data_IF_969589769304
#
_entry.id   IF_969589769304
#
_cell.length_a   1.000
_cell.length_b   1.000
_cell.length_c   1.000
_cell.angle_alpha   90.00
_cell.angle_beta   90.00
_cell.angle_gamma   90.00
#
_symmetry.space_group_name_H-M   'P 1'
#
loop_
_entity.id
_entity.type
_entity.pdbx_description
1 polymer ?
#
# COMPACT_ATOMS: atom_id res chain seq x y z
N UNK A 1 -59.14 29.19 -30.87
CA UNK A 1 -58.09 29.02 -31.41
C UNK A 1 -57.57 29.01 -30.09
N UNK A 2 -56.83 27.87 -29.68
CA UNK A 2 -56.14 27.13 -27.94
C UNK A 2 -54.55 27.36 -28.65
N UNK A 3 -53.72 28.17 -27.90
CA UNK A 3 -52.50 28.04 -28.02
C UNK A 3 -52.02 27.21 -26.79
N UNK A 4 -51.35 25.78 -27.50
CA UNK A 4 -50.13 24.90 -26.45
C UNK A 4 -49.26 25.58 -26.19
N UNK A 5 -49.00 26.01 -25.26
CA UNK A 5 -47.30 26.49 -24.36
C UNK A 5 -46.81 25.14 -24.13
N UNK A 6 -46.13 24.86 -25.20
CA UNK A 6 -44.56 23.61 -24.53
C UNK A 6 -44.01 23.76 -23.42
N UNK A 7 -43.67 23.42 -22.37
CA UNK A 7 -42.89 23.26 -21.49
C UNK A 7 -41.36 22.32 -21.79
N UNK A 8 -41.17 23.19 -22.45
CA UNK A 8 -39.37 21.96 -22.12
C UNK A 8 -38.93 22.05 -20.61
N UNK A 9 -38.75 20.65 -19.98
CA UNK A 9 -37.84 20.47 -19.15
C UNK A 9 -36.57 20.10 -19.41
N UNK A 10 -35.93 21.23 -19.22
CA UNK A 10 -34.00 21.13 -19.25
C UNK A 10 -33.73 20.30 -17.98
N UNK A 11 -33.20 18.77 -18.38
CA UNK A 11 -32.86 17.41 -16.89
C UNK A 11 -31.24 18.19 -17.31
N UNK A 12 -31.06 18.74 -16.16
CA UNK A 12 -29.55 18.92 -15.92
C UNK A 12 -29.01 17.52 -14.95
N UNK A 13 -27.97 16.85 -15.83
CA UNK A 13 -27.34 15.84 -15.30
C UNK A 13 -26.26 16.42 -14.72
N UNK A 14 -26.39 16.74 -13.15
CA UNK A 14 -25.22 17.21 -12.64
C UNK A 14 -24.46 15.56 -12.25
N UNK A 15 -23.42 15.66 -12.95
CA UNK A 15 -22.27 14.27 -13.16
C UNK A 15 -21.56 14.72 -11.36
N UNK A 16 -21.77 13.97 -10.32
CA UNK A 16 -21.47 13.90 -9.52
C UNK A 16 -19.77 13.24 -9.86
N UNK A 17 -18.97 14.29 -9.51
CA UNK A 17 -16.76 13.62 -9.12
C UNK A 17 -16.75 12.93 -8.34
N UNK A 18 -16.84 11.93 -8.18
CA UNK A 18 -16.41 11.51 -7.28
C UNK A 18 -15.19 11.92 -6.21
N UNK A 19 -15.54 12.56 -4.96
CA UNK A 19 -14.62 13.16 -4.54
C UNK A 19 -13.39 12.94 -3.36
N UNK A 20 -13.27 11.93 -3.78
CA UNK A 20 -11.53 11.10 -3.30
C UNK A 20 -10.48 11.59 -4.18
N UNK A 21 -10.48 12.14 -4.64
CA UNK A 21 -9.15 12.75 -5.29
C UNK A 21 -8.21 13.83 -4.50
N UNK A 22 -8.64 14.26 -3.47
CA UNK A 22 -8.22 15.20 -2.81
C UNK A 22 -7.30 14.99 -2.12
N UNK A 23 -6.08 15.75 -2.98
CA UNK A 23 -4.39 16.34 -2.22
C UNK A 23 -4.07 15.31 -1.71
N UNK A 24 -3.76 14.04 -2.43
CA UNK A 24 -2.20 13.30 -2.04
C UNK A 24 -0.84 14.16 -2.17
N UNK A 25 -0.36 14.66 -1.35
CA UNK A 25 1.06 15.10 -1.57
C UNK A 25 2.24 14.09 -2.30
N UNK A 26 2.67 14.36 -3.84
CA UNK A 26 2.79 14.04 -4.24
C UNK A 26 3.89 13.63 -3.66
N UNK A 27 4.87 14.10 -2.63
CA UNK A 27 6.09 14.14 -2.18
C UNK A 27 6.56 12.69 -1.23
N UNK A 28 4.94 12.39 -0.70
CA UNK A 28 4.41 11.39 0.25
C UNK A 28 3.13 10.36 0.01
N UNK A 29 3.38 10.12 -1.62
CA UNK A 29 2.69 9.35 -2.37
C UNK A 29 3.80 8.14 -3.24
N UNK A 30 3.37 7.01 -2.78
CA UNK A 30 4.13 6.07 -3.49
C UNK A 30 3.36 4.65 -4.64
N UNK A 31 3.80 4.89 -5.65
CA UNK A 31 3.05 4.02 -6.88
C UNK A 31 3.83 2.89 -7.14
N UNK A 32 2.73 1.45 -6.93
CA UNK A 32 3.34 0.60 -7.24
C UNK A 32 2.27 -0.04 -8.43
N UNK A 33 3.31 -0.30 -9.50
CA UNK A 33 2.89 -0.81 -10.92
C UNK A 33 3.07 -2.36 -10.23
N UNK A 34 2.02 -3.32 -10.50
CA UNK A 34 1.65 -4.54 -9.67
C UNK A 34 1.58 -5.63 -11.10
N UNK A 35 1.47 -7.00 -11.35
CA UNK A 35 1.33 -7.64 -11.43
C UNK A 35 -0.37 -7.93 -12.17
N UNK A 36 -0.70 -7.03 -10.71
CA UNK A 36 -2.82 -6.95 -10.90
C UNK A 36 -3.10 -5.34 -11.36
N UNK A 37 -2.48 -4.57 -11.47
CA UNK A 37 -2.39 -3.06 -11.51
C UNK A 37 -2.13 -2.71 -10.45
N UNK A 38 -2.44 -1.11 -10.85
CA UNK A 38 -1.83 -0.32 -9.96
C UNK A 38 -2.12 -0.07 -8.56
N UNK A 39 -1.11 0.27 -7.47
CA UNK A 39 -1.59 0.44 -6.12
C UNK A 39 -0.70 1.51 -5.90
N UNK A 40 -1.90 2.94 -4.66
CA UNK A 40 -1.64 3.97 -4.82
C UNK A 40 -1.53 4.25 -3.03
N UNK A 41 -0.48 4.48 -2.54
CA UNK A 41 0.18 4.94 -0.99
C UNK A 41 0.40 6.04 -0.73
N UNK A 42 -0.67 6.51 0.04
CA UNK A 42 -0.10 7.77 0.80
C UNK A 42 0.74 7.08 2.08
N UNK A 43 1.57 7.58 1.96
CA UNK A 43 2.67 7.80 3.24
C UNK A 43 2.57 8.84 4.46
N UNK A 44 2.45 8.42 5.47
CA UNK A 44 2.53 8.70 6.70
C UNK A 44 3.59 9.19 7.29
N UNK A 45 4.41 10.29 6.78
CA UNK A 45 5.46 10.76 7.64
C UNK A 45 5.45 11.48 8.78
N UNK A 46 3.85 11.87 9.14
CA UNK A 46 3.74 12.27 10.34
C UNK A 46 3.53 11.12 11.66
N UNK A 47 3.39 10.25 11.37
CA UNK A 47 3.29 8.99 12.11
C UNK A 47 4.55 8.23 12.18
N UNK A 48 5.48 8.10 10.54
CA UNK A 48 6.90 7.29 10.99
C UNK A 48 7.53 8.28 9.53
N UNK A 49 8.02 9.16 10.60
CA UNK A 49 8.77 9.84 9.54
C UNK A 49 10.14 9.18 8.63
N UNK A 50 10.95 8.38 9.44
CA UNK A 50 11.79 7.04 9.02
C UNK A 50 11.61 6.20 8.40
N UNK A 51 10.51 5.97 8.56
CA UNK A 51 9.90 4.26 7.67
C UNK A 51 9.31 5.42 6.05
N UNK A 52 9.07 6.46 6.06
CA UNK A 52 8.52 7.47 4.96
C UNK A 52 9.71 7.33 3.96
N UNK A 53 10.79 7.95 4.95
CA UNK A 53 11.83 8.50 4.16
C UNK A 53 12.36 7.30 3.27
N UNK A 54 12.82 5.47 3.89
CA UNK A 54 13.04 4.60 3.92
C UNK A 54 12.54 4.08 2.15
N UNK A 55 11.28 4.30 2.51
CA UNK A 55 10.18 3.54 1.47
C UNK A 55 10.75 4.66 0.17
N UNK A 56 10.53 5.80 0.57
CA UNK A 56 10.77 6.81 -1.04
C UNK A 56 12.35 6.63 -1.34
N UNK A 57 13.56 6.44 -0.70
CA UNK A 57 14.69 6.19 -1.04
C UNK A 57 14.85 5.05 -1.62
N UNK A 58 14.26 3.73 -1.08
CA UNK A 58 14.19 2.57 -1.81
C UNK A 58 13.71 2.37 -2.86
N UNK A 59 12.26 3.17 -3.35
CA UNK A 59 11.63 3.28 -4.45
C UNK A 59 12.42 4.03 -5.83
N UNK A 60 13.31 5.17 -5.17
CA UNK A 60 13.93 5.85 -6.29
C UNK A 60 15.57 5.09 -6.09
N UNK A 61 15.90 4.23 -5.63
CA UNK A 61 16.84 2.90 -5.96
C UNK A 61 16.58 1.69 -7.20
N UNK A 62 15.61 1.92 -6.97
CA UNK A 62 14.31 0.61 -8.25
C UNK A 62 14.43 -0.94 -7.21
N UNK A 63 14.86 -0.63 -5.73
CA UNK A 63 14.90 -1.63 -4.59
C UNK A 63 14.06 -2.16 -5.08
N UNK A 64 12.64 -1.81 -5.10
CA UNK A 64 10.98 -2.95 -5.04
C UNK A 64 10.66 -3.29 -6.43
N UNK A 65 11.53 -2.81 -7.49
CA UNK A 65 11.61 -3.59 -9.15
C UNK A 65 11.45 -4.99 -8.76
N UNK A 66 10.50 -5.62 -9.25
CA UNK A 66 10.25 -6.97 -9.71
C UNK A 66 10.61 -7.96 -8.26
N UNK A 67 9.83 -7.14 -7.15
CA UNK A 67 10.30 -7.92 -5.66
C UNK A 67 8.72 -8.08 -5.95
N UNK A 68 8.40 -9.83 -5.24
CA UNK A 68 7.38 -10.88 -5.07
C UNK A 68 6.74 -10.28 -3.53
N UNK A 69 5.39 -10.60 -3.68
CA UNK A 69 4.79 -10.80 -2.98
C UNK A 69 4.74 -12.04 -2.17
N UNK A 70 5.81 -12.38 -1.49
CA UNK A 70 5.79 -13.33 -1.06
C UNK A 70 5.11 -14.13 0.14
N UNK A 71 4.64 -13.54 0.51
CA UNK A 71 3.24 -13.61 1.74
C UNK A 71 2.18 -13.05 1.35
N UNK A 72 1.25 -14.01 1.55
CA UNK A 72 0.29 -13.54 1.26
C UNK A 72 -1.55 -14.63 1.89
N UNK A 73 -1.79 -13.83 3.06
CA UNK A 73 -2.82 -14.47 3.77
C UNK A 73 -4.10 -13.61 3.68
N UNK A 74 -5.35 -14.56 3.01
CA UNK A 74 -6.43 -14.18 3.07
C UNK A 74 -7.27 -13.62 4.48
N UNK A 75 -8.36 -12.58 3.97
CA UNK A 75 -8.62 -11.64 4.80
C UNK A 75 -8.01 -11.37 6.16
N UNK A 76 -6.22 -11.32 6.14
CA UNK A 76 -5.02 -10.73 7.10
C UNK A 76 -4.42 -9.63 6.08
N UNK A 77 -3.24 -9.91 5.66
CA UNK A 77 -2.47 -8.92 5.17
C UNK A 77 -1.60 -9.55 3.85
N UNK A 78 -1.33 -8.65 2.51
CA UNK A 78 -0.14 -8.83 1.57
C UNK A 78 1.26 -8.52 2.22
N UNK A 79 2.10 -9.18 2.26
CA UNK A 79 3.34 -8.64 2.81
C UNK A 79 4.48 -8.82 1.41
N UNK A 80 5.31 -7.83 1.18
CA UNK A 80 6.30 -8.26 0.29
C UNK A 80 7.72 -6.78 0.82
N UNK A 81 8.28 -6.12 0.09
CA UNK A 81 9.29 -5.46 0.13
C UNK A 81 10.96 -5.94 0.54
N UNK A 82 11.01 -7.61 0.33
CA UNK A 82 11.83 -8.82 0.28
C UNK A 82 12.99 -8.19 -1.35
N UNK A 83 13.78 -7.18 -1.77
CA UNK A 83 14.25 -7.34 -2.67
C UNK A 83 15.65 -7.76 -2.92
N UNK A 84 16.19 -8.47 -1.91
CA UNK A 84 17.32 -9.46 -1.53
C UNK A 84 16.77 -10.68 -2.19
N UNK A 85 16.06 -11.35 -1.28
CA UNK A 85 16.05 -12.91 -1.45
C UNK A 85 14.51 -13.02 -1.94
N UNK A 86 13.52 -12.33 -1.87
CA UNK A 86 12.24 -11.84 -2.34
C UNK A 86 11.13 -13.41 -1.53
N UNK A 87 11.74 -13.90 -0.45
CA UNK A 87 11.32 -14.86 0.59
C UNK A 87 10.97 -14.61 2.18
N UNK A 88 11.25 -13.05 2.05
CA UNK A 88 10.80 -12.76 3.57
C UNK A 88 11.92 -12.77 4.57
N UNK A 89 13.32 -13.28 3.90
CA UNK A 89 14.45 -13.23 4.81
C UNK A 89 15.24 -12.56 4.66
N UNK A 90 15.38 -11.38 3.45
CA UNK A 90 16.25 -10.49 3.27
C UNK A 90 15.68 -8.89 3.62
N UNK A 91 16.37 -8.08 3.15
CA UNK A 91 16.24 -6.41 3.61
C UNK A 91 17.11 -5.54 2.29
N UNK A 92 17.18 -4.26 2.22
CA UNK A 92 17.84 -3.60 2.08
C UNK A 92 19.30 -3.60 2.45
N UNK A 93 20.46 -3.06 1.82
CA UNK A 93 21.78 -2.71 2.39
C UNK A 93 22.31 -1.46 3.90
N UNK A 94 20.73 -0.85 4.12
CA UNK A 94 20.70 0.44 4.61
C UNK A 94 20.38 -0.45 6.28
N UNK A 95 20.57 0.27 6.96
CA UNK A 95 20.75 -0.46 8.35
C UNK A 95 19.04 -0.25 8.80
N UNK A 96 18.44 -1.46 9.82
CA UNK A 96 17.23 -1.41 10.42
C UNK A 96 16.96 -0.13 11.11
N UNK A 97 15.78 0.07 10.91
CA UNK A 97 15.04 1.42 11.25
C UNK A 97 14.80 0.95 12.99
N UNK A 98 14.72 1.54 13.82
CA UNK A 98 14.14 2.05 15.19
C UNK A 98 12.23 2.07 15.18
N UNK A 99 11.67 1.26 15.74
CA UNK A 99 9.80 1.29 15.59
C UNK A 99 9.51 2.72 15.87
N UNK A 100 8.35 3.23 14.98
CA UNK A 100 8.06 4.48 15.05
C UNK A 100 6.25 3.88 15.19
N UNK A 101 6.11 3.23 16.36
CA UNK A 101 4.55 2.79 16.50
C UNK A 101 3.57 4.00 17.37
N UNK A 102 2.81 3.99 17.02
CA UNK A 102 1.29 4.95 16.88
C UNK A 102 0.06 4.31 17.30
N UNK A 103 -1.16 5.17 17.64
CA UNK A 103 -1.94 4.41 18.12
C UNK A 103 -3.52 4.34 16.98
N UNK A 104 -2.62 4.63 16.07
CA UNK A 104 -3.45 4.35 14.88
C UNK A 104 -3.99 3.36 14.20
N UNK A 105 -5.27 2.53 14.07
CA UNK A 105 -5.48 1.02 13.78
C UNK A 105 -5.65 0.76 12.84
N UNK A 106 -4.91 -0.79 13.07
CA UNK A 106 -4.82 -1.36 11.58
C UNK A 106 -5.77 -1.67 11.02
N UNK A 107 -6.18 -1.18 10.18
CA UNK A 107 -7.62 -1.42 9.39
C UNK A 107 -7.41 -1.65 8.05
N UNK A 108 -8.21 -2.14 7.49
CA UNK A 108 -8.31 -1.99 5.78
C UNK A 108 -7.68 -1.14 5.26
N UNK A 109 -6.55 -1.52 4.45
CA UNK A 109 -5.90 -0.60 3.72
C UNK A 109 -4.71 0.02 4.12
N UNK A 110 -4.74 -0.42 5.60
CA UNK A 110 -3.44 0.34 6.13
C UNK A 110 -2.42 -0.46 5.56
N UNK A 111 -1.05 0.21 5.67
CA UNK A 111 0.24 -0.32 5.34
C UNK A 111 0.93 -0.35 6.64
N UNK A 112 1.81 -1.11 6.74
CA UNK A 112 2.87 -1.24 8.18
C UNK A 112 3.87 -1.79 7.77
N UNK A 113 5.55 -1.64 8.95
CA UNK A 113 6.24 -1.81 8.45
C UNK A 113 6.56 -3.59 8.78
N UNK A 114 7.07 -4.87 8.63
CA UNK A 114 7.39 -6.01 8.86
C UNK A 114 8.59 -5.67 9.20
N UNK A 115 8.66 -6.28 10.42
CA UNK A 115 10.11 -6.92 11.20
C UNK A 115 9.92 -8.20 11.83
N UNK A 116 11.01 -8.58 12.36
CA UNK A 116 11.54 -9.44 13.26
C UNK A 116 11.04 -9.46 14.46
N UNK A 117 11.07 -10.44 15.48
CA UNK A 117 11.15 -10.14 17.16
C UNK A 117 11.35 -8.94 17.72
N UNK A 118 12.47 -8.38 17.44
CA UNK A 118 13.22 -6.99 17.75
C UNK A 118 12.17 -5.89 16.88
N UNK A 119 11.45 -4.83 18.13
CA UNK A 119 10.79 -4.36 17.19
C UNK A 119 11.63 -2.92 16.40
N UNK A 120 13.04 -3.16 16.64
CA UNK A 120 13.77 -2.14 15.87
C UNK A 120 14.67 -2.69 14.90
N UNK A 121 13.70 -3.54 14.16
CA UNK A 121 14.15 -4.60 12.84
C UNK A 121 13.72 -4.35 11.62
N UNK A 122 12.54 -3.64 11.49
CA UNK A 122 12.21 -2.91 10.01
C UNK A 122 13.05 -2.54 9.49
N UNK A 123 13.25 -2.65 8.19
CA UNK A 123 14.05 -2.43 6.95
C UNK A 123 13.48 -1.87 5.66
N UNK A 124 13.20 -3.57 4.94
CA UNK A 124 12.17 -2.70 3.47
C UNK A 124 11.17 -3.72 3.57
N UNK A 125 10.62 -4.52 4.10
CA UNK A 125 9.38 -5.16 3.92
C UNK A 125 8.46 -4.50 4.83
N UNK A 126 7.11 -4.62 3.85
CA UNK A 126 5.80 -3.71 4.40
C UNK A 126 5.08 -4.63 3.81
N UNK A 127 3.74 -4.84 4.90
CA UNK A 127 2.52 -5.15 4.70
C UNK A 127 1.30 -4.61 4.57
N UNK A 128 0.12 -4.69 3.57
CA UNK A 128 -1.28 -3.95 3.63
C UNK A 128 -2.14 -5.14 3.69
N UNK A 129 -3.29 -4.20 4.68
CA UNK A 129 -3.77 -4.90 5.50
C UNK A 129 -4.98 -5.21 4.71
N UNK A 130 -5.76 -6.60 4.64
CA UNK A 130 -7.32 -6.71 4.04
C UNK A 130 -8.40 -6.37 5.01
N UNK A 131 -7.88 -7.26 6.33
CA UNK A 131 -8.77 -6.52 7.45
C UNK A 131 -8.83 -5.70 8.88
N UNK A 132 -9.15 -5.46 9.50
CA UNK A 132 -8.84 -4.85 10.19
C UNK A 132 -8.24 -6.20 11.40
N UNK A 133 -7.20 -5.82 12.35
CA UNK A 133 -6.36 -6.38 13.13
C UNK A 133 -5.91 -5.68 14.46
N UNK A 134 -6.85 -5.79 15.77
CA UNK A 134 -6.04 -5.12 16.98
C UNK A 134 -5.23 -5.50 17.44
N UNK A 135 -4.46 -7.01 17.37
CA UNK A 135 -3.39 -7.21 18.37
C UNK A 135 -2.22 -6.79 17.42
N UNK A 136 -1.65 -5.86 15.96
CA UNK A 136 -1.09 -5.32 15.82
C UNK A 136 -1.15 -3.70 16.07
N UNK A 137 -1.82 -2.89 16.64
CA UNK A 137 -1.83 -1.92 16.89
C UNK A 137 -0.86 -1.44 17.94
N UNK A 138 -0.47 -0.42 18.15
CA UNK A 138 0.94 -0.06 18.69
C UNK A 138 2.25 -1.41 18.73
N UNK A 139 1.76 -1.94 18.20
CA UNK A 139 2.79 -2.99 17.96
C UNK A 139 3.83 -3.24 16.71
N UNK A 140 3.25 -2.25 15.55
CA UNK A 140 3.62 -2.61 14.67
C UNK A 140 3.56 -0.72 13.80
N UNK A 141 4.83 -0.37 13.06
CA UNK A 141 4.68 0.96 12.64
C UNK A 141 3.83 0.92 11.22
N UNK A 142 2.92 2.19 11.50
CA UNK A 142 2.04 2.29 10.67
C UNK A 142 3.06 3.67 9.81
N UNK A 143 2.78 3.34 8.14
CA UNK A 143 4.14 3.71 7.24
C UNK A 143 3.07 4.37 6.30
N UNK A 144 1.31 4.32 6.62
CA UNK A 144 0.75 4.68 5.06
C UNK A 144 -0.68 4.24 5.16
N UNK A 145 -1.58 4.47 4.28
CA UNK A 145 -2.93 3.65 3.82
C UNK A 145 -2.77 3.67 2.25
N UNK A 146 -3.24 2.52 1.23
CA UNK A 146 -3.93 2.67 0.05
C UNK A 146 -4.72 3.58 -0.07
N UNK A 147 -4.63 4.25 -0.73
CA UNK A 147 -5.66 5.34 -1.12
C UNK A 147 -6.31 5.12 -2.71
N UNK A 148 -5.67 4.15 -3.15
CA UNK A 148 -6.26 3.68 -4.91
C UNK A 148 -5.93 2.14 -5.20
N UNK A 149 -6.47 1.65 -5.91
CA UNK A 149 -6.24 0.28 -6.19
C UNK A 149 -6.19 -0.99 -5.19
N UNK A 150 -7.09 -0.66 -3.87
CA UNK A 150 -6.99 -1.83 -3.18
C UNK A 150 -7.71 -3.19 -4.22
N UNK A 151 -8.85 -2.63 -5.00
CA UNK A 151 -9.44 -4.26 -5.89
C UNK A 151 -7.84 -4.71 -6.61
N UNK A 152 -6.70 -4.20 -6.57
CA UNK A 152 -5.83 -4.93 -6.95
C UNK A 152 -5.05 -5.86 -5.74
N UNK A 153 -4.80 -5.05 -5.07
CA UNK A 153 -4.17 -5.88 -3.67
C UNK A 153 -4.75 -7.13 -3.64
N UNK A 154 -6.26 -6.99 -3.52
CA UNK A 154 -7.58 -8.46 -3.46
C UNK A 154 -7.40 -9.60 -4.49
N UNK A 155 -6.89 -8.92 -5.57
CA UNK A 155 -6.44 -10.00 -6.92
C UNK A 155 -5.36 -10.77 -6.18
N UNK A 156 -3.97 -10.24 -5.51
CA UNK A 156 -3.04 -11.03 -4.98
C UNK A 156 -3.61 -12.55 -5.20
N UNK A 157 -1.96 -13.42 -5.60
CA UNK A 157 -2.33 -14.86 -5.22
C UNK A 157 -2.41 -14.93 -4.23
N UNK A 158 -3.50 -15.53 -3.02
CA UNK A 158 -2.86 -15.96 -1.66
C UNK A 158 -2.25 -17.45 -1.33
N UNK A 159 -1.46 -17.19 -0.87
CA UNK A 159 -0.28 -18.64 -0.16
C UNK A 159 -1.67 -19.62 0.51
N UNK A 160 -1.06 -20.90 0.98
CA UNK A 160 -2.08 -21.65 2.15
C UNK A 160 -1.73 -21.37 3.43
N UNK A 161 -2.65 -21.60 4.15
CA UNK A 161 -2.73 -20.62 5.32
C UNK A 161 -1.86 -22.12 6.36
N UNK A 162 -1.68 -22.93 6.12
CA UNK A 162 -0.51 -24.13 6.35
C UNK A 162 0.75 -23.89 6.48
N UNK A 163 0.72 -23.33 5.16
CA UNK A 163 2.42 -22.47 5.11
C UNK A 163 2.63 -21.27 5.40
N UNK A 164 1.68 -20.91 6.33
CA UNK A 164 1.24 -19.24 6.83
C UNK A 164 1.60 -17.92 5.84
N UNK A 165 1.37 -18.85 4.33
CA UNK A 165 0.59 -17.59 3.40
C UNK A 165 1.37 -17.64 2.50
N UNK A 166 3.04 -18.36 2.57
CA UNK A 166 3.76 -18.55 1.74
C UNK A 166 2.98 -18.94 0.26
N UNK A 167 3.53 -18.04 -0.78
CA UNK A 167 2.42 -18.38 -2.20
C UNK A 167 3.82 -18.73 -3.06
N UNK A 168 3.94 -19.49 -3.83
CA UNK A 168 4.09 -20.02 -5.04
C UNK A 168 3.73 -19.33 -6.27
N UNK A 169 5.18 -19.18 -7.19
CA UNK A 169 4.86 -18.40 -8.22
C UNK A 169 4.07 -16.83 -7.41
N UNK A 170 4.31 -15.97 -7.14
CA UNK A 170 3.91 -14.62 -6.59
C UNK A 170 3.19 -13.76 -7.51
N UNK A 171 2.26 -13.38 -7.15
CA UNK A 171 2.63 -11.88 -7.83
C UNK A 171 3.64 -10.59 -7.48
N UNK A 172 4.07 -9.71 -8.10
CA UNK A 172 5.22 -8.72 -7.90
C UNK A 172 4.78 -7.73 -8.13
N UNK A 173 5.55 -6.59 -7.21
CA UNK A 173 5.97 -5.36 -7.70
C UNK A 173 6.72 -5.26 -9.08
N UNK A 174 5.84 -4.42 -10.16
CA UNK A 174 6.83 -4.62 -11.40
C UNK A 174 7.19 -3.31 -11.20
N UNK A 175 7.15 -2.25 -10.72
CA UNK A 175 7.72 -0.76 -10.74
C UNK A 175 7.21 -0.19 -9.12
N UNK A 176 8.04 0.24 -8.77
CA UNK A 176 7.90 1.43 -7.40
C UNK A 176 8.31 2.48 -8.02
N UNK A 177 7.62 3.96 -7.28
CA UNK A 177 8.38 5.56 -7.48
C UNK A 177 7.60 6.07 -6.79
N UNK A 178 7.86 7.07 -6.25
CA UNK A 178 7.42 8.31 -5.35
C UNK A 178 7.05 8.98 -6.84
N UNK A 179 5.14 9.76 -6.42
CA UNK A 179 4.70 10.24 -7.33
C UNK A 179 5.01 11.15 -7.71
N UNK A 180 5.81 12.25 -7.22
CA UNK A 180 6.54 13.72 -7.56
C UNK A 180 7.92 13.35 -8.33
N UNK A 181 8.20 11.85 -8.67
CA UNK A 181 9.35 12.06 -9.03
C UNK A 181 9.06 12.20 -10.95
N UNK A 182 10.01 12.28 -11.44
CA UNK A 182 9.14 12.79 -12.84
C UNK A 182 9.76 11.04 -13.58
N UNK A 183 8.87 11.02 -14.89
CA UNK A 183 9.08 9.56 -15.42
C UNK A 183 9.97 9.60 -16.30
#
# INVERSE_FOLDING_TARGET
MIRFVALAFLCLFAFAVPATAQNADPQNTLILETTKGRVVIRLRPDLAPKHAERLKLLAREGFYNNVPFHRVIDGFMAQTGDGQHGNGTGGSKHPNLPAEFSQTPFVRGVVGMARSANPNSANSQFFIMYAPNSGLNGQYTVIGNVISGMENVDKLKKGPESMNGSVTNPDKIVTARVAADKQ
#
